data_IF_587329860696
#
_entry.id   IF_587329860696
#
_cell.length_a   1.000
_cell.length_b   1.000
_cell.length_c   1.000
_cell.angle_alpha   90.00
_cell.angle_beta   90.00
_cell.angle_gamma   90.00
#
_symmetry.space_group_name_H-M   'P 1'
#
loop_
_entity.id
_entity.type
_entity.pdbx_description
1 polymer ?
#
# COMPACT_ATOMS: atom_id res chain seq x y z
N UNK A 1 -35.38 -5.40 -35.31
CA UNK A 1 -34.60 -4.58 -34.66
C UNK A 1 -34.91 -4.53 -33.71
N UNK A 2 -35.53 -5.09 -32.35
CA UNK A 2 -35.53 -4.83 -31.16
C UNK A 2 -34.95 -6.03 -30.03
N UNK A 3 -34.65 -7.05 -30.58
CA UNK A 3 -34.42 -8.16 -29.91
C UNK A 3 -32.54 -8.09 -29.61
N UNK A 4 -31.99 -7.23 -30.24
CA UNK A 4 -30.54 -7.39 -30.56
C UNK A 4 -29.73 -6.57 -29.49
N UNK A 5 -30.59 -5.17 -28.54
CA UNK A 5 -30.34 -4.29 -27.81
C UNK A 5 -30.57 -4.87 -25.97
N UNK A 6 -31.44 -5.76 -26.25
CA UNK A 6 -31.91 -6.78 -25.09
C UNK A 6 -30.54 -7.02 -24.35
N UNK A 7 -30.12 -8.38 -25.31
CA UNK A 7 -29.05 -8.73 -25.14
C UNK A 7 -27.30 -7.95 -24.48
N UNK A 8 -27.21 -6.82 -25.00
CA UNK A 8 -26.33 -5.89 -24.81
C UNK A 8 -26.74 -5.52 -23.32
N UNK A 9 -28.12 -5.34 -23.03
CA UNK A 9 -28.21 -4.64 -21.85
C UNK A 9 -27.73 -5.44 -20.78
N UNK A 10 -28.11 -6.90 -20.64
CA UNK A 10 -28.12 -7.58 -20.13
C UNK A 10 -26.60 -8.44 -20.08
N UNK A 11 -25.81 -7.95 -21.08
CA UNK A 11 -24.34 -8.31 -21.06
C UNK A 11 -23.35 -7.19 -20.03
N UNK A 12 -24.07 -5.66 -19.90
CA UNK A 12 -23.81 -4.94 -19.46
C UNK A 12 -23.81 -4.89 -18.05
N UNK A 13 -24.94 -5.54 -17.61
CA UNK A 13 -25.35 -5.43 -16.27
C UNK A 13 -24.44 -6.52 -15.57
N UNK A 14 -23.58 -8.06 -16.21
CA UNK A 14 -23.20 -9.00 -16.21
C UNK A 14 -21.33 -8.70 -15.92
N UNK A 15 -21.19 -7.48 -16.87
CA UNK A 15 -19.72 -7.06 -16.35
C UNK A 15 -19.67 -6.22 -15.15
N UNK A 16 -21.02 -5.60 -14.12
CA UNK A 16 -20.77 -4.56 -12.86
C UNK A 16 -20.45 -5.97 -11.75
N UNK A 17 -20.75 -7.03 -12.21
CA UNK A 17 -20.72 -8.00 -10.93
C UNK A 17 -19.71 -8.44 -11.19
N UNK A 18 -18.47 -8.80 -12.07
CA UNK A 18 -17.37 -9.67 -12.09
C UNK A 18 -16.63 -9.80 -11.50
N UNK A 19 -16.11 -8.58 -10.94
CA UNK A 19 -15.06 -8.87 -9.59
C UNK A 19 -16.07 -8.93 -8.26
N UNK A 20 -16.67 -8.76 -7.65
CA UNK A 20 -17.54 -9.62 -6.30
C UNK A 20 -18.14 -10.77 -7.03
N UNK A 21 -17.84 -11.09 -8.04
CA UNK A 21 -18.67 -12.72 -8.63
C UNK A 21 -16.47 -13.34 -8.73
N UNK A 22 -15.36 -12.69 -8.86
CA UNK A 22 -14.36 -13.67 -8.92
C UNK A 22 -14.39 -14.05 -7.66
N UNK A 23 -14.43 -13.36 -6.50
CA UNK A 23 -13.81 -13.73 -5.64
C UNK A 23 -14.98 -14.71 -4.77
N UNK A 24 -15.86 -14.31 -4.64
CA UNK A 24 -17.37 -15.12 -4.34
C UNK A 24 -17.42 -16.15 -5.10
N UNK A 25 -16.83 -16.36 -6.47
CA UNK A 25 -16.89 -17.69 -7.29
C UNK A 25 -15.97 -18.47 -6.91
N UNK A 26 -14.50 -17.33 -6.25
CA UNK A 26 -13.28 -18.65 -5.95
C UNK A 26 -13.91 -19.44 -4.32
N UNK A 27 -14.11 -18.99 -3.47
CA UNK A 27 -14.32 -19.12 -2.30
C UNK A 27 -16.05 -20.16 -2.37
N UNK A 28 -17.41 -19.43 -2.95
CA UNK A 28 -18.26 -20.15 -3.52
C UNK A 28 -18.15 -21.05 -4.48
N UNK A 29 -18.03 -20.81 -5.28
CA UNK A 29 -17.46 -22.23 -6.51
C UNK A 29 -16.89 -23.07 -5.32
N UNK A 30 -15.58 -23.21 -4.69
CA UNK A 30 -15.41 -24.06 -3.56
C UNK A 30 -16.56 -24.45 -2.77
N UNK A 31 -16.99 -23.62 -2.43
CA UNK A 31 -18.25 -24.06 -1.13
C UNK A 31 -19.22 -24.90 -1.94
N UNK A 32 -19.79 -24.71 -3.04
CA UNK A 32 -20.81 -25.27 -4.08
C UNK A 32 -19.83 -26.59 -4.74
N UNK A 33 -19.41 -26.48 -5.19
CA UNK A 33 -18.08 -27.68 -5.79
C UNK A 33 -18.32 -28.68 -4.63
N UNK A 34 -17.73 -28.82 -3.41
CA UNK A 34 -17.74 -29.25 -2.25
C UNK A 34 -19.08 -29.81 -2.01
N UNK A 35 -20.32 -29.16 -2.30
CA UNK A 35 -22.00 -29.53 -2.00
C UNK A 35 -21.95 -28.66 -0.39
N UNK A 36 -21.00 -28.18 0.16
CA UNK A 36 -21.26 -27.58 1.49
C UNK A 36 -21.72 -26.79 2.13
N UNK A 37 -22.55 -26.63 3.07
CA UNK A 37 -23.17 -24.90 3.76
C UNK A 37 -22.58 -23.82 4.09
N UNK A 38 -20.90 -24.75 4.45
CA UNK A 38 -19.94 -23.50 4.80
C UNK A 38 -18.21 -23.88 4.64
N UNK A 39 -17.52 -23.10 4.63
CA UNK A 39 -16.24 -23.74 4.09
C UNK A 39 -15.85 -24.33 5.68
N UNK A 40 -14.91 -25.85 5.06
CA UNK A 40 -14.01 -26.60 5.80
C UNK A 40 -12.95 -26.16 6.44
N UNK A 41 -12.64 -26.62 8.36
CA UNK A 41 -11.24 -26.77 8.26
C UNK A 41 -9.86 -26.93 7.54
N UNK A 42 -10.24 -28.06 7.03
CA UNK A 42 -9.83 -29.09 5.86
C UNK A 42 -9.60 -27.62 4.49
N UNK A 43 -10.30 -27.72 4.05
CA UNK A 43 -9.98 -26.76 2.98
C UNK A 43 -9.46 -25.27 2.94
N UNK A 44 -9.93 -24.45 4.38
CA UNK A 44 -8.97 -23.52 4.62
C UNK A 44 -7.64 -24.10 4.39
N UNK A 45 -6.80 -25.58 5.21
CA UNK A 45 -5.85 -25.64 5.60
C UNK A 45 -4.88 -26.02 4.21
N UNK A 46 -5.77 -26.38 3.37
CA UNK A 46 -5.40 -26.92 2.24
C UNK A 46 -5.12 -25.24 0.92
N UNK A 47 -5.97 -24.51 1.22
CA UNK A 47 -6.02 -23.06 0.35
C UNK A 47 -5.05 -21.94 1.04
N UNK A 48 -4.55 -22.48 2.38
CA UNK A 48 -3.38 -21.09 3.30
C UNK A 48 -1.66 -22.40 2.96
N UNK A 49 -1.99 -23.18 2.93
CA UNK A 49 -0.65 -24.31 2.37
C UNK A 49 -0.49 -23.81 1.03
N UNK A 50 -0.96 -23.54 -0.48
CA UNK A 50 -0.90 -23.78 -1.12
C UNK A 50 0.31 -22.46 -1.54
N UNK A 51 1.19 -23.74 -2.62
CA UNK A 51 2.70 -23.06 -2.96
C UNK A 51 2.71 -22.01 -3.82
N UNK A 52 1.83 -21.81 -4.51
CA UNK A 52 1.81 -20.12 -4.92
C UNK A 52 1.44 -18.71 -4.24
N UNK A 53 2.06 -18.02 -4.02
CA UNK A 53 1.73 -17.37 -3.35
C UNK A 53 0.65 -15.74 -3.48
N UNK A 54 0.25 -15.56 -4.88
CA UNK A 54 -1.03 -15.27 -5.37
C UNK A 54 -2.09 -15.77 -5.14
N UNK A 55 -2.20 -17.15 -5.35
CA UNK A 55 -3.53 -17.93 -4.63
C UNK A 55 -3.68 -17.76 -3.19
N UNK A 56 -2.59 -18.00 -2.43
CA UNK A 56 -2.89 -17.79 -0.95
C UNK A 56 -3.60 -16.34 -0.55
N UNK A 57 -2.73 -15.17 -1.46
CA UNK A 57 -3.60 -13.95 -1.12
C UNK A 57 -5.09 -13.76 -1.61
N UNK A 58 -4.87 -14.18 -2.81
CA UNK A 58 -6.45 -14.00 -3.59
C UNK A 58 -7.39 -15.17 -2.51
N UNK A 59 -6.91 -16.47 -1.47
CA UNK A 59 -7.57 -16.83 -1.01
C UNK A 59 -8.23 -16.03 0.70
N UNK A 60 -7.15 -15.49 0.98
CA UNK A 60 -6.92 -14.80 2.24
C UNK A 60 -8.10 -13.51 2.09
N UNK A 61 -7.68 -12.67 0.62
CA UNK A 61 -8.90 -11.50 0.83
C UNK A 61 -10.34 -11.97 0.42
N UNK A 62 -10.31 -12.79 0.16
CA UNK A 62 -11.71 -13.43 -0.18
C UNK A 62 -12.44 -13.98 1.12
N UNK A 63 -11.64 -14.47 2.03
CA UNK A 63 -12.07 -14.60 3.93
C UNK A 63 -12.68 -13.29 4.14
N UNK A 64 -12.38 -11.84 3.87
CA UNK A 64 -13.26 -10.80 4.45
C UNK A 64 -14.47 -10.90 3.39
N UNK A 65 -15.13 -11.48 2.50
CA UNK A 65 -16.31 -11.51 2.11
C UNK A 65 -17.20 -12.60 2.52
N UNK A 66 -16.75 -13.48 3.43
CA UNK A 66 -17.79 -14.44 4.21
C UNK A 66 -18.38 -13.72 5.59
N UNK A 67 -19.72 -14.34 5.47
CA UNK A 67 -20.42 -14.09 6.96
C UNK A 67 -20.26 -15.52 7.85
N UNK A 68 -20.79 -15.44 9.49
CA UNK A 68 -20.47 -16.32 10.08
C UNK A 68 -21.30 -17.55 9.82
N UNK A 69 -22.38 -17.34 9.10
CA UNK A 69 -23.39 -19.05 8.29
C UNK A 69 -22.08 -19.64 8.03
N UNK A 70 -21.12 -18.75 6.65
CA UNK A 70 -19.95 -19.32 5.72
C UNK A 70 -18.89 -19.78 5.97
N UNK A 71 -18.61 -19.21 7.33
CA UNK A 71 -17.54 -19.64 8.16
C UNK A 71 -17.72 -19.89 9.24
N UNK A 72 -17.89 -21.10 10.08
CA UNK A 72 -18.02 -21.71 11.43
C UNK A 72 -16.78 -21.03 12.71
N UNK A 73 -16.89 -20.78 13.87
CA UNK A 73 -16.45 -20.73 14.83
C UNK A 73 -15.60 -21.58 14.63
N UNK A 74 -15.05 -22.87 14.62
CA UNK A 74 -14.13 -24.01 14.71
C UNK A 74 -13.11 -23.68 13.30
N UNK A 75 -13.93 -23.04 12.31
CA UNK A 75 -12.85 -22.90 10.81
C UNK A 75 -12.41 -21.52 10.82
N UNK A 76 -13.16 -20.35 11.71
CA UNK A 76 -12.38 -19.48 11.87
C UNK A 76 -11.43 -19.43 13.06
N UNK A 77 -11.10 -20.36 14.08
CA UNK A 77 -10.45 -20.51 15.60
C UNK A 77 -9.26 -20.86 14.36
N UNK A 78 -9.16 -21.87 13.62
CA UNK A 78 -8.11 -22.39 13.05
C UNK A 78 -7.62 -21.58 11.80
N UNK A 79 -8.53 -21.08 11.46
CA UNK A 79 -8.21 -19.63 9.98
C UNK A 79 -7.29 -18.77 11.08
N UNK A 80 -7.44 -18.13 12.12
CA UNK A 80 -7.05 -17.39 12.72
C UNK A 80 -5.58 -17.59 13.26
N UNK A 81 -5.80 -18.65 14.04
CA UNK A 81 -4.37 -19.14 14.40
C UNK A 81 -3.35 -19.27 13.20
N UNK A 82 -3.72 -19.82 11.83
CA UNK A 82 -2.87 -20.08 11.28
C UNK A 82 -2.09 -18.77 10.71
N UNK A 83 -3.49 -17.93 10.00
CA UNK A 83 -2.89 -16.78 9.64
C UNK A 83 -1.72 -16.04 10.68
N UNK A 84 -2.00 -15.89 11.84
CA UNK A 84 -1.20 -14.99 12.80
C UNK A 84 0.35 -15.98 12.63
N UNK A 85 0.41 -16.80 12.38
CA UNK A 85 1.59 -17.75 11.97
C UNK A 85 2.33 -17.08 10.63
N UNK A 86 1.28 -17.35 9.89
CA UNK A 86 1.67 -16.89 8.54
C UNK A 86 2.29 -15.47 8.47
N UNK A 87 1.38 -14.47 9.04
CA UNK A 87 1.45 -13.72 9.29
C UNK A 87 3.61 -13.03 9.76
N UNK A 88 3.97 -13.52 11.04
CA UNK A 88 5.35 -13.53 10.98
C UNK A 88 6.61 -14.33 9.78
N UNK A 89 6.10 -15.54 9.16
CA UNK A 89 6.68 -16.12 8.58
C UNK A 89 6.85 -16.38 7.69
N UNK A 90 5.84 -16.11 6.35
CA UNK A 90 5.24 -16.43 5.24
C UNK A 90 6.21 -15.62 4.65
N UNK A 91 6.98 -16.18 3.44
CA UNK A 91 7.81 -14.91 2.74
C UNK A 91 7.77 -13.73 2.26
N UNK A 92 6.30 -14.12 1.38
CA UNK A 92 5.91 -13.23 0.48
C UNK A 92 5.20 -12.01 1.43
N UNK A 93 5.89 -10.64 0.95
CA UNK A 93 5.19 -9.38 1.46
C UNK A 93 3.92 -9.13 1.05
N UNK A 94 3.24 -9.76 -0.32
CA UNK A 94 1.39 -9.56 -0.22
C UNK A 94 0.68 -10.22 0.37
N UNK A 95 1.23 -11.91 0.79
CA UNK A 95 0.59 -12.52 1.59
C UNK A 95 0.48 -12.17 3.29
N UNK A 96 2.05 -11.49 3.63
CA UNK A 96 1.87 -10.75 4.72
C UNK A 96 0.96 -9.76 5.16
N UNK A 97 0.85 -8.58 3.93
CA UNK A 97 0.18 -7.25 3.89
C UNK A 97 -1.59 -7.83 3.39
N UNK A 98 -2.13 -9.09 3.03
CA UNK A 98 -3.35 -9.30 3.14
C UNK A 98 -3.71 -9.90 4.26
N UNK A 99 -2.97 -10.43 5.01
CA UNK A 99 -3.62 -10.67 6.57
C UNK A 99 -3.51 -9.87 7.46
N UNK A 100 -2.39 -8.82 7.10
CA UNK A 100 -2.63 -7.22 7.99
C UNK A 100 -3.92 -6.79 7.55
N UNK A 101 -4.64 -6.63 6.68
CA UNK A 101 -5.72 -5.95 5.85
C UNK A 101 -6.80 -6.93 6.21
N UNK A 102 -6.72 -8.13 6.31
CA UNK A 102 -8.08 -9.02 6.46
C UNK A 102 -8.21 -9.06 8.25
N UNK A 103 -6.69 -9.29 8.85
CA UNK A 103 -6.94 -9.47 10.56
C UNK A 103 -7.06 -7.94 11.25
N UNK A 104 -6.27 -7.15 10.80
CA UNK A 104 -6.47 -5.50 11.31
C UNK A 104 -7.57 -4.59 11.41
N UNK A 105 -8.52 -5.55 10.61
CA UNK A 105 -9.64 -3.70 10.55
C UNK A 105 -10.78 -4.53 10.43
N UNK A 106 -12.11 -4.05 11.02
CA UNK A 106 -13.55 -4.51 10.94
C UNK A 106 -14.06 -3.93 9.81
N UNK A 107 -13.19 -3.08 9.39
CA UNK A 107 -14.01 -2.12 8.27
C UNK A 107 -13.52 -2.45 6.58
N UNK A 108 -13.87 -2.14 5.59
CA UNK A 108 -13.62 -1.36 4.69
C UNK A 108 -13.32 -0.48 4.08
N UNK A 109 -12.52 0.16 4.23
CA UNK A 109 -13.23 2.11 4.04
C UNK A 109 -14.30 2.46 5.03
N UNK A 110 -15.00 3.13 4.64
CA UNK A 110 -16.48 3.32 5.67
C UNK A 110 -16.98 2.19 5.92
N UNK A 111 -17.60 1.22 5.15
CA UNK A 111 -18.50 0.02 5.61
C UNK A 111 -17.38 -0.62 6.63
N UNK A 112 -18.55 -1.29 7.18
CA UNK A 112 -18.00 -2.47 8.26
C UNK A 112 -17.98 -3.60 7.54
N UNK A 113 -16.86 -4.39 7.58
CA UNK A 113 -16.98 -5.73 7.27
C UNK A 113 -17.92 -7.02 7.88
N UNK A 114 -18.47 -8.01 7.34
CA UNK A 114 -19.27 -8.88 8.05
C UNK A 114 -18.53 -9.53 9.22
N UNK A 115 -17.21 -9.68 9.24
CA UNK A 115 -16.43 -10.37 9.81
C UNK A 115 -15.90 -9.37 10.61
N UNK A 116 -15.55 -8.97 11.70
CA UNK A 116 -14.74 -8.69 12.85
C UNK A 116 -13.91 -9.74 13.15
N UNK A 117 -11.99 -9.96 12.85
CA UNK A 117 -11.88 -10.84 13.13
C UNK A 117 -10.88 -10.26 14.18
N UNK A 118 -11.00 -9.02 15.05
CA UNK A 118 -10.36 -8.64 16.64
C UNK A 118 -8.83 -8.99 16.78
N UNK A 119 -8.03 -8.58 15.77
CA UNK A 119 -6.93 -9.41 15.67
C UNK A 119 -5.41 -7.80 15.82
N UNK A 120 -5.71 -7.32 15.97
CA UNK A 120 -5.25 -5.92 15.49
C UNK A 120 -4.10 -5.44 16.46
N UNK A 121 -4.62 -6.07 18.12
CA UNK A 121 -3.61 -6.17 19.04
C UNK A 121 -2.05 -7.12 18.99
N UNK A 122 -2.72 -8.28 18.09
CA UNK A 122 -2.06 -9.56 18.10
C UNK A 122 -1.20 -9.36 16.93
N UNK A 123 -1.20 -8.58 15.94
CA UNK A 123 -0.66 -8.61 14.93
C UNK A 123 0.43 -7.17 15.24
N UNK A 124 0.28 -6.34 16.02
CA UNK A 124 1.07 -5.43 16.70
C UNK A 124 2.10 -5.45 17.36
N UNK A 125 1.72 -6.55 18.26
CA UNK A 125 2.57 -7.59 18.78
C UNK A 125 3.72 -8.58 18.18
N UNK A 126 3.33 -8.68 17.12
CA UNK A 126 4.00 -9.27 16.04
C UNK A 126 4.56 -8.40 15.73
N UNK A 127 4.74 -7.55 14.96
CA UNK A 127 5.31 -6.52 14.15
C UNK A 127 6.34 -5.88 15.53
N UNK A 128 5.90 -5.17 16.52
CA UNK A 128 6.61 -5.27 17.49
C UNK A 128 8.05 -6.50 17.75
N UNK A 129 7.73 -7.20 18.09
CA UNK A 129 8.76 -8.83 18.21
C UNK A 129 9.37 -9.00 16.53
N UNK A 130 9.03 -8.16 15.77
CA UNK A 130 9.77 -8.24 14.28
C UNK A 130 11.03 -6.90 14.13
N UNK A 131 10.48 -6.10 15.03
CA UNK A 131 10.70 -4.76 14.49
C UNK A 131 13.02 -4.60 14.51
N UNK A 132 12.99 -4.30 13.61
CA UNK A 132 14.76 -4.03 13.70
C UNK A 132 15.49 -5.48 13.66
N UNK A 133 14.94 -6.54 13.27
CA UNK A 133 15.11 -7.93 13.64
C UNK A 133 15.23 -7.83 11.77
N UNK A 134 16.31 -9.19 11.71
CA UNK A 134 16.62 -9.61 10.32
C UNK A 134 15.54 -10.47 9.65
N UNK A 135 15.10 -10.05 8.41
CA UNK A 135 14.58 -10.43 7.21
C UNK A 135 14.96 -11.69 6.00
N UNK A 136 16.10 -12.01 6.56
CA UNK A 136 16.43 -12.72 5.59
C UNK A 136 16.31 -13.92 5.35
N UNK A 137 14.77 -14.80 5.52
CA UNK A 137 14.05 -15.33 4.94
C UNK A 137 12.89 -15.23 4.22
N UNK A 138 12.25 -14.03 3.86
CA UNK A 138 11.27 -13.23 3.97
C UNK A 138 11.67 -11.67 2.97
N UNK A 139 10.94 -11.89 1.88
CA UNK A 139 10.82 -10.84 0.80
C UNK A 139 10.25 -9.25 1.45
N UNK A 140 10.43 -9.31 3.10
CA UNK A 140 10.06 -7.94 3.77
C UNK A 140 10.45 -8.21 5.28
N UNK A 141 11.00 -6.83 5.88
CA UNK A 141 11.27 -6.54 6.94
C UNK A 141 10.44 -5.63 7.99
N UNK A 142 10.61 -5.39 9.29
CA UNK A 142 10.12 -4.77 10.02
C UNK A 142 10.88 -3.55 10.18
N UNK A 143 11.29 -2.07 10.42
CA UNK A 143 12.29 -1.47 10.95
C UNK A 143 12.45 -1.23 12.35
N UNK A 144 13.09 -0.88 12.77
CA UNK A 144 13.23 -0.48 14.35
C UNK A 144 12.39 0.21 14.55
N UNK A 145 11.72 1.32 13.48
CA UNK A 145 10.79 2.34 13.85
C UNK A 145 9.48 1.67 13.82
N UNK A 146 9.22 0.47 13.20
CA UNK A 146 7.93 -0.06 12.88
C UNK A 146 7.55 0.31 11.72
N UNK A 147 8.34 0.43 10.71
CA UNK A 147 7.51 0.21 9.43
C UNK A 147 7.71 -0.77 8.38
N UNK A 148 6.64 -1.58 7.84
CA UNK A 148 6.95 -2.56 7.08
C UNK A 148 7.92 -2.23 5.64
N UNK A 149 8.64 -2.66 5.67
CA UNK A 149 9.36 -2.84 4.33
C UNK A 149 8.99 -3.63 3.28
N UNK A 150 9.01 -4.14 1.67
CA UNK A 150 8.75 -4.95 1.33
C UNK A 150 9.74 -5.19 0.11
N UNK A 151 10.72 -6.16 0.02
CA UNK A 151 12.24 -6.26 -0.92
C UNK A 151 11.92 -6.52 -1.71
N UNK A 152 12.26 -5.91 -3.29
CA UNK A 152 12.36 -6.44 -4.55
C UNK A 152 13.33 -6.95 -4.90
N UNK A 153 13.60 -7.99 -4.68
CA UNK A 153 14.76 -8.75 -5.02
C UNK A 153 15.20 -8.39 -7.10
N UNK A 154 16.12 -7.75 -7.32
CA UNK A 154 16.69 -7.31 -8.42
C UNK A 154 17.76 -8.34 -9.36
N UNK A 155 18.04 -8.12 -10.52
CA UNK A 155 17.41 -6.97 -11.28
C UNK A 155 16.09 -7.08 -11.55
N UNK A 156 15.11 -6.15 -12.13
CA UNK A 156 13.54 -6.13 -12.63
C UNK A 156 13.63 -5.92 -14.13
N UNK A 157 12.77 -5.82 -14.44
CA UNK A 157 12.54 -5.43 -15.90
C UNK A 157 11.22 -5.01 -16.08
N UNK A 158 10.57 -3.66 -16.65
CA UNK A 158 9.15 -3.38 -16.72
C UNK A 158 8.80 -2.64 -17.83
N UNK A 159 7.33 -2.51 -18.61
CA UNK A 159 7.02 -1.29 -19.29
C UNK A 159 6.45 -0.58 -18.15
N UNK A 160 7.31 0.41 -17.90
CA UNK A 160 6.89 1.53 -17.43
C UNK A 160 6.04 2.93 -18.59
N UNK A 161 5.05 3.42 -18.07
CA UNK A 161 4.24 4.31 -18.43
C UNK A 161 2.33 3.42 -19.08
N UNK A 162 1.82 4.03 -19.14
CA UNK A 162 0.24 4.25 -19.62
C UNK A 162 -0.01 3.62 -21.21
N UNK A 163 -0.92 2.50 -21.51
CA UNK A 163 -1.33 2.21 -22.34
C UNK A 163 -2.08 3.42 -23.47
N UNK A 164 -2.15 3.59 -24.66
CA UNK A 164 -1.81 4.96 -25.20
C UNK A 164 -3.72 5.16 -25.30
N UNK A 165 -4.63 4.03 -24.76
CA UNK A 165 -5.92 4.02 -25.29
C UNK A 165 -6.47 4.45 -23.20
N UNK A 166 -5.58 4.16 -22.68
CA UNK A 166 -5.83 4.61 -20.85
C UNK A 166 -6.78 5.78 -20.92
N UNK A 167 -7.77 5.88 -20.30
CA UNK A 167 -8.49 7.19 -20.30
C UNK A 167 -7.70 7.91 -18.73
N UNK A 168 -7.51 8.88 -19.40
CA UNK A 168 -6.77 10.07 -18.73
C UNK A 168 -5.26 10.18 -18.68
N UNK A 169 -5.11 9.34 -19.68
CA UNK A 169 -3.41 9.46 -19.72
C UNK A 169 -2.86 10.89 -20.55
N UNK A 170 -1.74 11.30 -20.04
CA UNK A 170 -0.87 12.65 -20.57
C UNK A 170 -0.19 11.84 -21.47
N UNK A 171 0.66 13.24 -22.41
CA UNK A 171 1.50 12.95 -23.26
C UNK A 171 2.54 12.07 -22.73
N UNK A 172 3.10 12.30 -21.71
CA UNK A 172 4.20 12.29 -21.13
C UNK A 172 4.35 10.72 -20.29
N UNK A 173 3.16 9.92 -20.09
CA UNK A 173 3.33 8.61 -20.33
C UNK A 173 3.22 8.12 -21.21
N UNK A 174 4.44 8.20 -22.07
CA UNK A 174 4.44 7.08 -23.10
C UNK A 174 5.38 5.54 -22.63
N UNK A 175 4.85 4.61 -22.79
CA UNK A 175 5.19 3.16 -22.41
C UNK A 175 7.12 3.53 -22.72
N UNK A 176 7.95 3.04 -22.36
CA UNK A 176 9.02 2.95 -22.63
C UNK A 176 9.03 1.17 -21.54
N UNK A 177 10.77 0.49 -21.48
CA UNK A 177 11.17 -0.17 -21.24
C UNK A 177 12.32 0.58 -19.92
N UNK A 178 12.25 -0.24 -19.03
CA UNK A 178 12.94 0.21 -17.72
C UNK A 178 13.32 -1.23 -17.35
N UNK A 179 15.00 -0.72 -16.78
CA UNK A 179 15.48 -1.61 -15.70
C UNK A 179 16.16 -1.03 -14.58
N UNK A 180 15.78 -2.34 -13.52
CA UNK A 180 16.20 -1.66 -12.08
C UNK A 180 17.92 -2.56 -12.16
N UNK A 181 18.38 -2.34 -12.07
CA UNK A 181 19.21 -3.47 -12.19
C UNK A 181 20.14 -3.41 -10.45
N UNK A 182 19.43 -3.70 -9.46
CA UNK A 182 19.63 -3.91 -8.44
C UNK A 182 18.51 -3.82 -7.40
N UNK A 183 18.53 -4.74 -5.93
CA UNK A 183 17.69 -5.08 -5.30
C UNK A 183 16.79 -3.30 -4.70
N UNK A 184 15.78 -3.44 -4.29
CA UNK A 184 15.78 -2.56 -2.93
C UNK A 184 14.19 -2.67 -2.37
N UNK A 185 14.17 -2.31 -1.22
CA UNK A 185 13.09 -2.10 -0.21
C UNK A 185 12.29 -1.14 -0.46
N UNK A 186 10.89 -0.92 -0.10
CA UNK A 186 9.97 -0.06 -0.45
C UNK A 186 9.11 -0.39 0.86
N UNK A 187 8.50 1.05 1.68
CA UNK A 187 7.58 0.77 2.58
C UNK A 187 6.49 0.30 2.06
N UNK A 188 5.66 -0.98 2.64
CA UNK A 188 4.41 -1.06 2.66
C UNK A 188 3.46 -0.53 2.75
N UNK A 189 3.42 0.87 2.98
CA UNK A 189 2.44 2.18 3.42
C UNK A 189 3.10 3.73 3.38
N UNK A 190 2.87 4.43 3.13
CA UNK A 190 3.11 6.25 3.57
C UNK A 190 3.50 5.63 4.79
N UNK A 191 4.64 6.66 4.95
CA UNK A 191 5.12 7.31 6.16
C UNK A 191 4.31 7.88 7.07
N UNK A 192 3.47 7.22 8.43
CA UNK A 192 2.53 7.77 8.78
C UNK A 192 2.83 9.05 9.88
N UNK A 193 1.98 9.58 10.37
CA UNK A 193 2.02 10.82 11.45
C UNK A 193 2.73 10.43 12.35
N UNK A 194 2.57 9.69 12.90
CA UNK A 194 3.42 9.52 14.53
C UNK A 194 4.69 9.07 13.94
N UNK A 195 5.08 8.14 12.86
CA UNK A 195 6.46 7.47 12.82
C UNK A 195 7.23 8.82 12.25
N UNK A 196 6.29 10.10 11.34
CA UNK A 196 7.27 11.56 11.16
C UNK A 196 7.54 12.00 12.23
N UNK A 197 6.40 12.21 13.40
CA UNK A 197 6.97 13.00 14.35
C UNK A 197 8.14 12.40 15.43
N UNK A 198 8.05 10.94 15.45
CA UNK A 198 9.14 10.89 15.89
C UNK A 198 10.57 11.58 15.82
N UNK A 199 10.33 11.51 14.05
CA UNK A 199 11.62 12.22 13.42
C UNK A 199 11.80 13.50 13.66
N UNK A 200 10.68 14.12 14.11
CA UNK A 200 10.65 15.86 14.39
C UNK A 200 10.99 15.89 16.15
N UNK A 201 10.40 14.87 17.10
CA UNK A 201 10.95 15.31 18.67
C UNK A 201 12.67 14.60 18.50
N UNK A 202 13.21 14.16 17.71
CA UNK A 202 14.34 13.47 17.84
C UNK A 202 15.32 14.35 16.80
N UNK A 203 14.89 15.99 16.33
CA UNK A 203 15.51 16.74 15.58
C UNK A 203 14.88 18.10 15.68
N UNK A 204 15.30 18.93 16.91
CA UNK A 204 14.19 19.86 17.21
C UNK A 204 14.57 21.12 15.98
N UNK A 205 16.08 21.04 15.76
CA UNK A 205 16.39 22.41 14.76
C UNK A 205 15.39 21.99 13.47
N UNK A 206 15.11 20.85 12.48
CA UNK A 206 13.78 20.44 12.17
C UNK A 206 12.73 20.56 12.19
N UNK A 207 12.32 20.09 13.26
CA UNK A 207 11.24 20.91 14.11
C UNK A 207 10.76 22.15 13.96
N UNK A 208 11.84 22.81 13.98
CA UNK A 208 11.57 24.69 14.39
C UNK A 208 11.65 25.19 13.12
N UNK A 209 12.42 24.44 11.94
CA UNK A 209 12.00 24.91 10.55
C UNK A 209 10.91 24.31 10.07
N UNK A 210 10.79 23.07 10.18
CA UNK A 210 9.25 22.82 9.65
C UNK A 210 7.71 23.74 9.84
N UNK A 211 8.01 24.13 10.95
CA UNK A 211 6.57 25.04 11.12
C UNK A 211 7.24 26.38 10.27
N UNK A 212 7.77 26.53 9.49
CA UNK A 212 8.37 28.11 9.25
C UNK A 212 7.99 28.10 7.67
N UNK A 213 7.39 27.62 6.90
CA UNK A 213 5.81 27.83 6.16
C UNK A 213 5.04 28.91 6.21
N UNK A 214 5.80 30.21 6.46
CA UNK A 214 4.96 31.82 6.30
C UNK A 214 3.71 31.80 7.86
N UNK A 215 3.33 30.32 8.04
CA UNK A 215 2.72 31.06 9.53
C UNK A 215 2.52 29.12 10.23
N UNK A 216 3.46 29.27 11.17
CA UNK A 216 3.22 27.66 11.26
C UNK A 216 2.05 27.38 12.28
N UNK A 217 0.89 27.90 12.50
CA UNK A 217 -0.18 27.67 13.39
C UNK A 217 -1.50 27.02 12.13
N UNK A 218 -0.97 26.92 10.77
CA UNK A 218 -1.50 26.92 9.93
C UNK A 218 -0.90 25.25 9.91
N UNK A 219 0.13 24.91 9.50
CA UNK A 219 0.58 23.93 9.19
C UNK A 219 0.12 22.55 10.33
N UNK A 220 -0.48 22.93 11.61
CA UNK A 220 -0.45 22.21 12.66
C UNK A 220 -1.87 21.72 12.53
N UNK A 221 -2.38 23.05 12.42
CA UNK A 221 -3.83 23.27 12.44
C UNK A 221 -4.70 22.51 10.51
N UNK A 222 -3.80 22.51 9.47
CA UNK A 222 -3.78 21.59 8.56
C UNK A 222 -3.23 20.50 8.70
N UNK A 223 -2.83 19.93 9.64
CA UNK A 223 -2.64 18.47 9.50
C UNK A 223 -3.59 17.83 10.30
N UNK A 224 -3.94 18.63 12.13
CA UNK A 224 -5.05 18.20 12.51
C UNK A 224 -6.27 18.09 11.36
N UNK A 225 -6.87 19.16 10.53
CA UNK A 225 -7.53 19.71 9.58
C UNK A 225 -7.76 18.06 8.73
N UNK A 226 -6.80 17.74 7.98
CA UNK A 226 -6.96 16.81 6.68
C UNK A 226 -5.88 15.57 6.95
N UNK A 227 -5.18 15.22 8.15
CA UNK A 227 -4.55 13.70 8.42
C UNK A 227 -4.40 13.78 9.64
N UNK A 228 -5.41 14.47 10.37
CA UNK A 228 -5.92 13.82 12.43
C UNK A 228 -5.31 12.45 12.77
N UNK A 229 -4.86 11.35 12.31
CA UNK A 229 -4.86 10.14 12.75
C UNK A 229 -3.37 9.88 12.78
N UNK A 230 -2.78 9.63 14.06
CA UNK A 230 -1.81 8.76 14.24
C UNK A 230 -1.45 7.95 13.17
N UNK A 231 -1.74 7.32 12.96
CA UNK A 231 -1.81 5.97 11.40
C UNK A 231 -2.16 6.54 10.37
N UNK A 232 -2.45 7.99 10.16
CA UNK A 232 -3.07 8.18 9.03
C UNK A 232 -1.43 8.56 8.27
N UNK A 233 -1.28 9.25 6.69
CA UNK A 233 -0.02 9.23 5.81
C UNK A 233 0.56 10.83 6.73
N UNK A 234 1.79 10.75 6.75
CA UNK A 234 2.50 12.24 7.05
C UNK A 234 1.95 13.12 5.48
N UNK A 235 1.44 14.74 5.99
CA UNK A 235 1.08 15.19 4.84
C UNK A 235 1.93 16.26 5.64
N UNK A 236 1.83 17.84 4.61
CA UNK A 236 2.62 18.82 4.90
C UNK A 236 3.98 18.88 5.05
N UNK A 237 4.83 18.08 4.18
CA UNK A 237 6.26 17.91 4.05
C UNK A 237 7.09 18.75 3.08
N UNK A 238 8.14 19.30 2.77
CA UNK A 238 8.86 19.13 1.62
C UNK A 238 9.67 18.21 1.46
N UNK A 239 9.82 18.14 0.27
CA UNK A 239 10.73 17.04 -0.52
C UNK A 239 11.70 16.73 0.64
N UNK A 240 13.14 17.96 0.98
CA UNK A 240 13.85 17.98 1.51
C UNK A 240 13.67 17.28 3.01
N UNK A 241 12.74 17.62 3.75
CA UNK A 241 12.40 17.12 5.25
C UNK A 241 11.87 15.29 5.01
N UNK A 242 11.62 14.93 4.19
CA UNK A 242 11.25 13.51 3.41
C UNK A 242 12.64 13.23 3.52
N UNK A 243 13.82 13.66 2.25
CA UNK A 243 14.89 13.14 2.44
C UNK A 243 15.84 13.04 3.60
N UNK A 244 15.44 14.23 4.97
CA UNK A 244 16.00 13.74 6.26
C UNK A 244 15.35 12.81 7.24
N UNK A 245 14.27 12.58 6.74
CA UNK A 245 13.96 11.57 7.38
C UNK A 245 14.08 10.15 6.66
N UNK A 246 14.49 10.29 5.68
CA UNK A 246 15.59 8.50 5.35
C UNK A 246 16.60 8.80 5.66
N UNK A 247 17.61 10.24 6.34
CA UNK A 247 18.59 10.13 6.66
C UNK A 247 18.72 9.53 8.33
N UNK A 248 17.31 10.07 8.84
CA UNK A 248 17.43 9.73 10.08
C UNK A 248 17.19 8.34 10.21
N UNK A 249 15.92 7.46 9.63
CA UNK A 249 15.57 5.98 9.34
C UNK A 249 17.05 5.59 9.12
N UNK A 250 18.30 5.77 8.15
CA UNK A 250 19.18 5.15 8.19
C UNK A 250 20.21 5.38 9.47
N UNK A 251 20.09 5.89 9.84
CA UNK A 251 20.61 6.26 11.76
C UNK A 251 20.01 5.40 12.40
N UNK A 252 18.67 5.27 12.83
CA UNK A 252 18.00 4.50 13.43
C UNK A 252 18.10 3.11 12.91
N UNK A 253 18.46 2.82 11.87
CA UNK A 253 19.02 1.29 11.72
C UNK A 253 20.28 1.10 11.59
N UNK A 254 21.31 1.94 12.33
CA UNK A 254 22.82 1.63 12.56
C UNK A 254 23.54 1.75 11.29
N UNK A 255 23.04 2.47 10.24
CA UNK A 255 23.82 2.11 8.65
C UNK A 255 24.98 3.45 8.84
N UNK A 256 26.33 3.32 8.58
CA UNK A 256 27.08 4.20 8.59
C UNK A 256 26.87 4.88 7.88
N UNK A 257 27.02 6.38 7.87
CA UNK A 257 27.20 7.80 7.17
C UNK A 257 27.90 7.31 5.71
N UNK A 258 28.83 6.95 5.23
CA UNK A 258 28.96 6.32 4.22
C UNK A 258 27.41 5.47 3.36
N UNK A 259 27.21 5.08 3.96
CA UNK A 259 25.62 4.11 2.95
C UNK A 259 24.67 5.09 3.02
N UNK A 260 24.47 6.18 3.49
CA UNK A 260 23.21 7.37 3.64
C UNK A 260 23.42 7.97 1.74
N UNK A 261 22.35 7.93 1.53
CA UNK A 261 22.22 8.42 0.58
C UNK A 261 22.12 10.28 -0.09
N UNK A 262 21.55 10.77 0.93
CA UNK A 262 21.47 12.43 1.03
C UNK A 262 22.39 12.96 1.89
N UNK A 263 23.35 14.40 1.90
CA UNK A 263 24.20 14.69 2.61
C UNK A 263 23.89 14.68 4.28
N UNK A 264 24.98 14.30 5.25
CA UNK A 264 24.99 13.60 6.36
C UNK A 264 24.25 15.06 7.77
N UNK A 265 25.18 16.28 6.82
CA UNK A 265 24.09 17.55 7.69
C UNK A 265 22.87 18.01 6.96
N UNK A 266 21.85 17.85 7.80
CA UNK A 266 20.69 17.94 7.34
C UNK A 266 20.32 19.36 6.84
N UNK A 267 21.02 20.75 7.17
CA UNK A 267 21.63 21.78 6.33
C UNK A 267 21.92 21.67 5.11
N UNK A 268 22.20 20.69 4.45
CA UNK A 268 22.86 20.78 3.17
C UNK A 268 22.02 20.04 2.64
N UNK A 269 20.71 19.17 2.73
CA UNK A 269 19.77 18.84 2.06
C UNK A 269 18.76 19.83 2.00
N UNK A 270 19.69 21.00 0.75
CA UNK A 270 19.02 21.87 -0.11
C UNK A 270 19.04 21.74 -1.89
N UNK A 271 17.88 23.02 -2.42
CA UNK A 271 18.78 22.99 -3.76
C UNK A 271 20.05 23.07 -3.84
N UNK A 272 20.19 22.30 -5.14
CA UNK A 272 21.65 22.56 -5.80
C UNK A 272 22.53 21.25 -4.88
N UNK A 273 22.43 20.50 -4.00
CA UNK A 273 23.10 19.18 -3.33
C UNK A 273 23.43 18.78 -4.68
N UNK A 274 24.81 17.78 -4.47
CA UNK A 274 24.58 16.75 -5.01
C UNK A 274 25.09 15.74 -4.27
N UNK A 275 24.70 14.67 -5.31
CA UNK A 275 24.24 12.86 -4.86
C UNK A 275 25.56 12.15 -5.09
N UNK A 276 26.00 11.31 -3.65
CA UNK A 276 27.18 10.16 -4.42
C UNK A 276 27.08 10.16 -6.03
N UNK A 277 27.55 9.69 -6.58
CA UNK A 277 27.41 8.72 -7.98
C UNK A 277 27.27 7.54 -7.63
N UNK A 278 27.04 6.86 -6.61
CA UNK A 278 26.77 5.55 -6.50
C UNK A 278 25.13 5.48 -5.67
N UNK A 279 24.89 6.71 -5.20
CA UNK A 279 23.88 6.49 -4.31
C UNK A 279 22.60 5.70 -4.36
N UNK A 280 22.46 5.38 -5.72
CA UNK A 280 21.42 4.12 -5.41
C UNK A 280 21.55 2.73 -5.30
N UNK A 281 23.10 2.83 -5.41
CA UNK A 281 23.51 1.52 -4.56
C UNK A 281 23.88 1.21 -3.03
N UNK A 282 23.70 2.47 -2.11
CA UNK A 282 24.11 2.56 -1.06
C UNK A 282 22.57 1.58 -0.58
N UNK A 283 23.00 1.86 0.96
CA UNK A 283 21.78 0.66 1.41
C UNK A 283 21.35 1.68 3.13
N UNK A 284 21.59 3.35 2.36
CA UNK A 284 20.89 4.13 3.26
C UNK A 284 19.21 4.12 2.97
N UNK A 285 18.38 4.40 3.50
CA UNK A 285 17.18 4.67 2.95
C UNK A 285 17.42 6.08 2.28
N UNK A 286 15.75 5.75 1.60
CA UNK A 286 15.42 7.37 0.19
C UNK A 286 14.50 7.32 -0.48
N UNK A 287 13.90 8.51 -1.05
CA UNK A 287 12.88 8.63 -1.49
C UNK A 287 12.82 6.60 -2.81
N UNK A 288 12.11 6.27 -3.27
CA UNK A 288 12.11 5.24 -4.29
C UNK A 288 12.27 6.50 -5.51
N UNK A 289 13.23 5.71 -6.54
CA UNK A 289 13.01 6.63 -8.06
C UNK A 289 11.40 6.38 -8.07
N UNK A 290 10.92 7.14 -9.17
CA UNK A 290 9.53 7.24 -10.24
C UNK A 290 9.77 5.35 -10.46
N UNK A 291 10.65 4.95 -11.21
CA UNK A 291 10.88 3.89 -12.03
C UNK A 291 10.63 2.43 -10.87
N UNK A 292 10.89 2.51 -9.48
CA UNK A 292 11.06 2.04 -8.40
C UNK A 292 9.30 1.97 -8.20
N UNK A 293 8.78 3.46 -7.70
CA UNK A 293 7.71 3.80 -7.41
C UNK A 293 6.76 2.99 -8.48
N UNK A 294 6.80 2.84 -9.77
CA UNK A 294 5.61 2.40 -10.57
C UNK A 294 5.66 1.02 -11.03
N UNK A 295 7.25 0.29 -10.55
CA UNK A 295 7.51 -0.92 -10.79
C UNK A 295 6.87 -1.68 -9.49
N UNK A 296 6.70 -1.31 -8.17
CA UNK A 296 6.22 -1.44 -6.96
C UNK A 296 4.47 -1.50 -7.18
N UNK A 297 3.89 -0.30 -7.62
CA UNK A 297 2.54 0.29 -7.48
C UNK A 297 1.99 -1.07 -8.20
N UNK A 298 2.76 -1.27 -9.49
CA UNK A 298 2.12 -2.47 -10.79
C UNK A 298 2.15 -4.07 -10.25
N UNK A 299 2.79 -3.93 -9.08
CA UNK A 299 2.96 -5.86 -8.99
C UNK A 299 3.20 -6.27 -9.66
N UNK A 300 3.31 -6.20 -10.96
CA UNK A 300 3.79 -7.19 -12.03
C UNK A 300 2.44 -7.38 -13.17
N UNK A 301 1.76 -6.24 -13.20
CA UNK A 301 0.97 -5.77 -13.79
C UNK A 301 0.66 -5.30 -14.88
N UNK A 302 0.18 -5.41 -16.18
CA UNK A 302 0.26 -5.19 -17.82
C UNK A 302 -0.99 -4.27 -17.51
N UNK A 303 -2.24 -4.12 -16.92
CA UNK A 303 -2.99 -3.57 -17.48
C UNK A 303 -2.77 -2.24 -16.61
N UNK A 304 -3.77 -1.42 -16.55
CA UNK A 304 -3.99 0.44 -16.20
C UNK A 304 -3.44 -0.02 -15.09
N UNK A 305 -4.78 -1.02 -13.81
CA UNK A 305 -4.17 -0.66 -12.39
C UNK A 305 -4.15 -1.88 -11.77
N UNK A 306 -2.95 -2.65 -10.98
CA UNK A 306 -3.26 -3.80 -10.25
C UNK A 306 -4.14 -5.00 -10.35
N UNK A 307 -4.78 -4.46 -10.16
CA UNK A 307 -6.42 -5.04 -9.88
C UNK A 307 -7.35 -5.48 -11.31
N UNK A 308 -6.45 -4.87 -13.06
CA UNK A 308 -7.09 -5.03 -14.23
C UNK A 308 -7.28 -3.62 -14.71
N UNK A 309 -8.12 -3.36 -15.40
CA UNK A 309 -8.46 -2.36 -16.45
C UNK A 309 -9.28 -1.79 -16.03
N UNK A 310 -10.77 -2.29 -15.12
CA UNK A 310 -11.44 -1.29 -14.92
C UNK A 310 -11.66 -0.28 -13.74
N UNK A 311 -11.40 1.07 -13.91
CA UNK A 311 -12.08 1.75 -12.60
C UNK A 311 -12.83 1.17 -11.97
N UNK A 312 -14.23 0.89 -12.52
CA UNK A 312 -15.07 0.04 -11.05
C UNK A 312 -14.01 -0.66 -10.00
N UNK A 313 -14.36 -0.47 -8.62
CA UNK A 313 -13.74 -1.44 -7.63
C UNK A 313 -12.85 -0.95 -7.37
N UNK A 314 -12.02 0.86 -7.65
CA UNK A 314 -11.05 1.23 -6.91
C UNK A 314 -11.25 1.65 -5.46
N UNK A 315 -12.30 2.38 -5.43
CA UNK A 315 -13.16 2.22 -3.83
C UNK A 315 -12.60 0.82 -2.88
N UNK A 316 -12.32 -0.23 -3.52
CA UNK A 316 -12.01 -1.70 -2.47
C UNK A 316 -10.17 -1.37 -2.66
N UNK A 317 -9.46 -0.16 -2.76
CA UNK A 317 -7.83 -0.08 -2.87
C UNK A 317 -7.51 1.32 -3.19
N UNK A 318 -8.28 2.19 -2.76
CA UNK A 318 -7.51 3.58 -3.02
C UNK A 318 -8.90 4.54 -1.84
N UNK A 319 -8.72 5.84 -1.39
CA UNK A 319 -9.31 6.47 -0.78
C UNK A 319 -8.66 7.88 -2.07
N UNK A 320 -10.06 7.92 -2.65
CA UNK A 320 -9.69 8.94 -3.98
C UNK A 320 -10.85 9.94 -3.88
N UNK A 321 -10.41 11.18 -4.50
CA UNK A 321 -11.77 12.29 -4.63
C UNK A 321 -12.79 11.84 -5.93
N UNK A 322 -14.37 11.74 -5.19
CA UNK A 322 -15.03 10.92 -6.01
C UNK A 322 -15.45 12.05 -7.25
N UNK A 323 -15.32 11.90 -8.67
CA UNK A 323 -15.75 13.01 -9.52
C UNK A 323 -16.49 13.86 -9.75
N UNK A 324 -16.56 15.23 -10.77
CA UNK A 324 -15.53 15.71 -11.33
C UNK A 324 -13.70 16.35 -10.78
N UNK A 325 -13.47 15.76 -10.87
CA UNK A 325 -11.72 16.61 -10.85
C UNK A 325 -12.50 17.91 -10.16
N UNK A 326 -12.06 18.43 -9.23
CA UNK A 326 -13.13 20.09 -8.49
C UNK A 326 -11.82 20.94 -8.12
N UNK A 327 -12.18 21.81 -9.27
CA UNK A 327 -11.55 23.03 -9.21
C UNK A 327 -11.16 23.89 -7.96
N UNK A 328 -9.97 24.82 -7.77
CA UNK A 328 -9.56 25.86 -6.53
C UNK A 328 -11.12 26.79 -6.65
N UNK A 329 -11.75 26.31 -5.72
CA UNK A 329 -13.65 27.44 -5.40
C UNK A 329 -14.39 26.55 -5.30
N UNK A 330 -14.73 25.36 -5.67
CA UNK A 330 -15.98 24.04 -6.31
C UNK A 330 -16.25 24.43 -4.90
N UNK A 331 -18.06 24.04 -4.61
CA UNK A 331 -18.36 23.71 -2.93
C UNK A 331 -17.87 22.32 -2.80
N UNK A 332 -18.15 22.08 -1.10
CA UNK A 332 -17.40 20.52 -0.83
C UNK A 332 -18.29 19.74 -1.54
N UNK A 333 -17.77 18.61 -2.34
CA UNK A 333 -18.85 17.19 -2.33
C UNK A 333 -18.85 16.67 -0.76
N UNK A 334 -19.93 16.53 -0.50
CA UNK A 334 -20.38 15.79 0.88
C UNK A 334 -19.90 14.15 0.95
N UNK A 335 -20.15 13.50 -0.58
CA UNK A 335 -19.49 12.33 -0.92
C UNK A 335 -17.65 12.17 -0.91
N UNK A 336 -17.47 13.47 -0.97
CA UNK A 336 -15.37 12.95 -1.11
C UNK A 336 -14.93 12.87 0.24
N UNK A 337 -14.07 12.43 0.53
CA UNK A 337 -12.99 12.03 1.68
C UNK A 337 -12.46 13.49 1.70
N UNK A 338 -12.84 14.52 3.19
CA UNK A 338 -12.50 15.67 3.13
C UNK A 338 -10.89 15.25 4.01
N UNK A 339 -10.40 14.47 3.92
CA UNK A 339 -9.05 14.03 4.53
C UNK A 339 -8.39 12.65 4.26
N UNK A 340 -7.00 12.55 4.61
CA UNK A 340 -6.61 11.54 4.65
C UNK A 340 -7.45 10.56 5.24
N UNK A 341 -7.06 8.90 5.15
CA UNK A 341 -7.30 8.07 6.07
C UNK A 341 -6.62 6.92 6.65
N UNK A 342 -6.16 6.48 7.62
CA UNK A 342 -5.27 5.65 8.10
C UNK A 342 -4.65 4.96 7.12
N UNK A 343 -3.27 4.31 6.71
CA UNK A 343 -2.91 3.51 6.23
C UNK A 343 -3.19 1.93 5.90
N UNK A 344 -3.25 1.50 4.85
CA UNK A 344 -3.52 0.05 5.29
C UNK A 344 -5.03 -0.23 5.04
N UNK A 345 -5.90 0.43 5.23
CA UNK A 345 -7.47 0.20 5.46
C UNK A 345 -7.95 -0.51 4.11
N UNK A 346 -7.10 -0.03 2.87
CA UNK A 346 -8.07 -0.53 2.01
C UNK A 346 -7.06 -2.04 1.42
N UNK A 347 -7.52 -2.85 -0.40
CA UNK A 347 -6.62 -4.13 -0.09
C UNK A 347 -5.11 -3.55 -0.70
N UNK A 348 -4.25 -4.49 -0.12
CA UNK A 348 -2.76 -3.92 -1.09
C UNK A 348 -2.71 -4.67 -1.95
N UNK A 349 -1.88 -4.56 -2.84
CA UNK A 349 -1.23 -4.88 -4.56
C UNK A 349 -0.69 -6.37 -4.53
N UNK A 350 -0.34 -7.10 -4.97
CA UNK A 350 0.62 -8.00 -4.97
C UNK A 350 1.77 -8.37 -4.39
N UNK A 351 2.57 -6.91 -4.28
CA UNK A 351 3.99 -6.31 -3.61
C UNK A 351 3.56 -5.99 -2.33
N UNK A 352 2.17 -6.26 -1.80
CA UNK A 352 2.30 -5.78 -0.08
C UNK A 352 1.81 -4.17 0.09
N UNK A 353 2.24 -3.59 -1.19
CA UNK A 353 2.02 -1.97 -0.68
C UNK A 353 0.41 -1.99 -0.54
N UNK A 354 0.06 -1.07 0.04
CA UNK A 354 -1.22 -0.13 0.25
C UNK A 354 -1.36 0.92 -0.53
N UNK A 355 -2.82 1.87 -0.45
CA UNK A 355 -2.75 3.37 -0.87
C UNK A 355 -2.43 3.40 -2.19
N UNK A 356 -1.79 2.58 -2.89
CA UNK A 356 -1.04 3.09 -4.22
C UNK A 356 -1.83 3.66 -5.41
N UNK A 357 -2.96 3.84 -5.26
CA UNK A 357 -3.89 4.91 -5.97
C UNK A 357 -4.66 5.94 -5.48
N UNK A 358 -4.54 6.37 -3.96
CA UNK A 358 -4.95 7.26 -3.37
C UNK A 358 -4.48 8.11 -2.13
N UNK A 359 -4.70 7.93 -1.11
CA UNK A 359 -4.80 8.74 -0.12
C UNK A 359 -3.77 10.10 -0.16
N UNK A 360 -2.40 10.03 -0.41
CA UNK A 360 -1.77 11.24 -0.60
C UNK A 360 -1.26 10.95 -2.13
N UNK A 361 -0.06 12.03 -2.27
CA UNK A 361 0.42 11.74 -2.87
C UNK A 361 1.97 11.58 -2.78
N UNK A 362 2.77 10.28 -2.79
CA UNK A 362 4.05 10.37 -2.47
C UNK A 362 5.20 10.86 -2.97
N UNK A 363 6.35 11.53 -2.87
CA UNK A 363 7.49 12.16 -3.23
C UNK A 363 8.52 10.82 -3.54
N UNK A 364 8.69 11.30 -4.64
CA UNK A 364 9.79 10.30 -5.69
C UNK A 364 11.22 10.92 -5.72
N UNK A 365 12.37 10.54 -5.41
CA UNK A 365 13.61 10.68 -5.93
C UNK A 365 13.76 11.88 -6.82
N UNK A 366 12.90 11.40 -7.73
CA UNK A 366 13.44 12.19 -9.53
C UNK A 366 13.35 13.87 -10.07
N UNK A 367 13.80 14.18 -9.61
CA UNK A 367 13.53 15.39 -10.55
C UNK A 367 12.34 15.29 -11.66
N UNK A 368 11.42 16.38 -12.00
CA UNK A 368 10.30 16.35 -13.07
C UNK A 368 11.64 16.48 -13.81
N UNK A 369 11.06 15.77 -15.30
CA UNK A 369 11.58 15.99 -16.66
C UNK A 369 10.42 15.28 -17.53
N UNK A 370 10.07 16.46 -18.35
CA UNK A 370 9.64 15.71 -19.60
C UNK A 370 9.96 14.51 -20.27
N UNK A 371 8.94 13.70 -20.26
CA UNK A 371 9.45 12.46 -21.18
C UNK A 371 9.77 12.34 -22.83
#
# INVERSE_FOLDING_TARGET
MKLANLQRAHLRAWVQGAFRLATVLVIGTVVVAQGAASITVETIGQRLSDPSASARRTFILGLADLSDEDLTDPARTFATRRLLRMYRQDPDPGTHSAIRWLLGHDRQGERRRALDWGQAEALSRIERDLAGRSGAERDWFVTSTGQTMTVVRGPVEFIMGSPPDEAGRTPDEARHRVRIPRSFAIATTEVTVAQFQQFLDANPEVKAQHTRLDNPGQIAEALQRLSPDDDGPRTMMTWYEAAMYCNWLSRQEGLPESEWVYPTGFHEIVDGMVLPDDHLHRLGYRLPTEAEWEYAARAGASTARFYGESQNGLDQFAWYAKNPIRRKGDAPDPADPRRTWPVGQLKPNGLGLFDVYGNVWEWVHDRARDY
#
